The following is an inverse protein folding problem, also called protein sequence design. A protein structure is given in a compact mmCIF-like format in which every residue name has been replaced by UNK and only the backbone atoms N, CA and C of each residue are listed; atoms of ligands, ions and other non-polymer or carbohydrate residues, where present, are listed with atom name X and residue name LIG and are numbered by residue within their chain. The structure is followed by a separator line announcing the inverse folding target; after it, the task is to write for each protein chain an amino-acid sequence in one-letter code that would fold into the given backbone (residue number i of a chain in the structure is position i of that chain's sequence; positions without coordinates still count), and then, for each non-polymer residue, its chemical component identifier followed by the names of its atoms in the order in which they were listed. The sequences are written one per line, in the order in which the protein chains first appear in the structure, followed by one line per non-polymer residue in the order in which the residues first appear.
data_IF_814304664749
#
_entry.id   IF_814304664749
#
_cell.length_a   1.000
_cell.length_b   1.000
_cell.length_c   1.000
_cell.angle_alpha   90.00
_cell.angle_beta   90.00
_cell.angle_gamma   90.00
#
_symmetry.space_group_name_H-M   'P 1'
#
loop_
_entity.id
_entity.type
_entity.pdbx_description
1 polymer ?
#
# COMPACT_ATOMS: atom_id res chain seq x y z
N UNK A 1 38.23 6.27 39.89
CA UNK A 1 37.70 6.69 38.73
C UNK A 1 36.73 5.41 38.38
N UNK A 2 34.97 5.92 38.69
CA UNK A 2 33.86 5.37 38.39
C UNK A 2 33.54 5.60 37.37
N UNK A 3 33.55 4.90 36.45
CA UNK A 3 33.13 4.66 34.73
C UNK A 3 31.42 4.93 35.29
N UNK A 4 30.71 6.28 34.82
CA UNK A 4 29.47 6.07 34.49
C UNK A 4 28.96 5.17 33.35
N UNK A 5 28.07 4.44 33.11
CA UNK A 5 27.62 3.29 32.78
C UNK A 5 26.24 4.28 32.62
N UNK A 6 26.10 4.56 31.39
CA UNK A 6 25.13 5.27 30.78
C UNK A 6 24.02 4.02 30.73
N UNK A 7 22.91 4.52 31.23
CA UNK A 7 21.94 2.84 31.14
C UNK A 7 21.11 3.61 29.92
N UNK A 8 20.83 2.68 29.05
CA UNK A 8 20.61 2.38 27.88
C UNK A 8 18.98 2.16 27.39
N UNK A 9 18.52 1.39 28.33
CA UNK A 9 17.16 1.05 28.66
C UNK A 9 15.74 2.09 28.73
N UNK A 10 16.61 3.34 29.20
CA UNK A 10 15.73 4.98 29.80
C UNK A 10 15.36 5.55 28.23
N UNK A 11 16.78 5.06 27.28
CA UNK A 11 15.95 5.64 26.11
C UNK A 11 14.98 4.97 25.06
N UNK A 12 14.34 3.98 25.62
CA UNK A 12 13.37 3.20 25.23
C UNK A 12 11.42 3.42 25.42
N UNK A 13 11.69 4.50 25.92
CA UNK A 13 10.40 5.52 26.53
C UNK A 13 9.93 6.64 25.43
N UNK A 14 11.28 7.11 24.56
CA UNK A 14 10.74 8.17 23.83
C UNK A 14 10.56 7.72 22.37
N UNK A 15 11.16 6.77 22.13
CA UNK A 15 11.14 6.15 20.65
C UNK A 15 9.55 5.81 20.55
N UNK A 16 8.57 7.04 19.46
CA UNK A 16 7.73 6.60 19.39
C UNK A 16 7.64 4.73 18.73
N UNK A 17 6.28 4.18 19.41
CA UNK A 17 6.34 2.38 18.93
C UNK A 17 6.09 3.10 17.06
N UNK A 18 7.68 2.52 16.39
CA UNK A 18 7.72 2.43 15.12
C UNK A 18 6.73 1.37 14.44
N UNK A 19 5.94 1.31 14.54
CA UNK A 19 5.30 0.29 13.94
C UNK A 19 6.23 -0.23 12.69
N UNK A 20 6.31 -1.77 12.83
CA UNK A 20 7.51 -2.19 11.70
C UNK A 20 6.64 -1.59 10.20
N UNK A 21 7.61 -1.41 9.83
CA UNK A 21 7.75 -0.34 8.30
C UNK A 21 6.73 -1.54 7.57
N UNK A 22 5.39 -0.78 7.39
CA UNK A 22 4.92 -1.02 6.02
C UNK A 22 5.91 -0.64 5.54
N UNK A 23 5.98 -1.42 4.19
CA UNK A 23 6.66 -1.59 3.20
C UNK A 23 6.43 -0.26 2.14
N UNK A 24 7.03 0.83 2.48
CA UNK A 24 6.63 2.23 2.18
C UNK A 24 6.10 1.62 0.34
N UNK A 25 4.82 1.83 -0.48
CA UNK A 25 4.41 1.89 -1.05
C UNK A 25 4.68 2.73 -2.22
N UNK A 26 5.53 2.66 -3.09
CA UNK A 26 6.12 4.09 -3.97
C UNK A 26 4.79 4.15 -5.42
N UNK A 27 5.12 5.36 -5.47
CA UNK A 27 4.30 5.74 -6.66
C UNK A 27 4.01 4.31 -8.11
N UNK A 28 2.88 4.23 -8.29
CA UNK A 28 3.24 4.00 -10.28
C UNK A 28 3.60 4.04 -10.93
N UNK A 29 4.34 3.36 -12.08
CA UNK A 29 4.92 3.55 -13.14
C UNK A 29 6.67 3.61 -12.95
N UNK A 30 7.01 3.91 -11.66
CA UNK A 30 8.39 4.07 -11.50
C UNK A 30 9.18 3.41 -12.25
N UNK A 31 10.48 3.82 -13.09
CA UNK A 31 11.39 3.55 -14.34
C UNK A 31 11.99 2.50 -13.11
N UNK A 32 12.50 3.34 -11.75
CA UNK A 32 13.88 2.68 -11.45
C UNK A 32 13.52 2.98 -9.57
N UNK A 33 13.31 1.75 -9.26
CA UNK A 33 12.23 1.84 -7.79
C UNK A 33 13.74 2.14 -6.77
N UNK A 34 14.59 1.49 -7.24
CA UNK A 34 15.86 1.75 -6.04
C UNK A 34 17.00 2.92 -6.00
N UNK A 35 16.31 4.09 -7.39
CA UNK A 35 17.01 4.91 -7.61
C UNK A 35 16.20 6.43 -7.20
N UNK A 36 14.72 5.97 -6.88
CA UNK A 36 13.91 6.84 -6.73
C UNK A 36 14.09 7.51 -6.05
N UNK A 37 14.83 7.24 -4.70
CA UNK A 37 15.26 8.80 -3.76
C UNK A 37 16.69 9.56 -3.95
N UNK A 38 17.48 9.54 -4.91
CA UNK A 38 18.28 9.85 -5.86
C UNK A 38 18.02 10.78 -6.17
N UNK A 39 17.20 10.65 -7.22
CA UNK A 39 16.40 11.37 -8.47
C UNK A 39 14.82 11.83 -7.68
N UNK A 40 14.62 11.69 -6.82
CA UNK A 40 12.81 12.30 -6.77
C UNK A 40 13.91 14.22 -5.85
N UNK A 41 13.22 15.22 -6.68
CA UNK A 41 13.43 16.48 -6.23
C UNK A 41 12.22 16.93 -4.88
N UNK A 42 11.45 15.81 -4.71
CA UNK A 42 10.64 16.15 -3.62
C UNK A 42 9.68 17.19 -3.70
N UNK A 43 9.36 17.52 -4.78
CA UNK A 43 8.65 18.58 -5.25
C UNK A 43 7.09 18.72 -4.85
N UNK A 44 6.68 17.42 -4.21
CA UNK A 44 5.21 17.29 -4.28
C UNK A 44 4.27 17.86 -5.18
N UNK A 45 4.40 18.02 -6.53
CA UNK A 45 3.38 17.61 -7.57
C UNK A 45 2.49 16.70 -7.74
N UNK A 46 3.14 15.34 -8.11
CA UNK A 46 2.20 14.50 -7.86
C UNK A 46 1.55 14.34 -6.45
N UNK A 47 1.62 14.76 -5.55
CA UNK A 47 0.37 14.74 -4.41
C UNK A 47 -0.17 15.40 -4.46
N UNK A 48 -0.25 16.48 -5.29
CA UNK A 48 -1.21 17.50 -5.35
C UNK A 48 -1.85 17.17 -6.51
N UNK A 49 -1.04 16.32 -7.43
CA UNK A 49 -2.33 16.02 -8.49
C UNK A 49 -3.05 14.67 -8.78
N UNK A 50 -2.68 13.97 -7.34
CA UNK A 50 -3.57 12.77 -7.00
C UNK A 50 -5.32 13.56 -6.72
N UNK A 51 -5.78 12.67 -7.81
CA UNK A 51 -7.59 13.16 -7.16
C UNK A 51 -7.82 12.57 -6.37
N UNK A 52 -7.57 11.30 -5.86
CA UNK A 52 -8.23 10.42 -4.92
C UNK A 52 -7.59 10.38 -3.58
N UNK A 53 -5.96 11.49 -3.74
CA UNK A 53 -5.04 11.90 -2.27
C UNK A 53 -4.54 10.54 -2.12
N UNK A 54 -4.22 9.54 -2.30
CA UNK A 54 -3.75 8.78 -1.84
C UNK A 54 -2.08 9.26 -1.75
N UNK A 55 -1.84 9.60 -2.87
CA UNK A 55 -0.47 9.77 -2.40
C UNK A 55 0.24 11.47 -1.35
N UNK A 56 0.78 10.72 -0.35
CA UNK A 56 1.18 11.83 0.63
C UNK A 56 2.47 11.35 0.80
N UNK A 57 3.38 12.79 1.45
CA UNK A 57 4.31 12.51 2.19
C UNK A 57 4.86 11.48 3.10
N UNK A 58 5.92 10.81 2.71
CA UNK A 58 5.98 10.19 3.74
C UNK A 58 7.76 10.21 4.49
N UNK A 59 8.49 9.50 4.87
CA UNK A 59 10.02 9.79 5.22
C UNK A 59 10.28 10.35 4.02
N UNK A 60 11.48 11.23 5.07
CA UNK A 60 12.28 12.61 4.71
C UNK A 60 11.63 13.36 3.04
N UNK A 61 9.84 13.23 3.11
CA UNK A 61 9.82 13.98 2.45
C UNK A 61 9.08 13.77 1.11
N UNK A 62 9.66 12.47 0.67
CA UNK A 62 9.40 11.64 -0.18
C UNK A 62 7.85 11.28 -0.49
N UNK A 63 7.32 11.24 -1.87
CA UNK A 63 6.43 10.59 -1.64
C UNK A 63 5.76 9.42 -1.70
N UNK A 64 4.86 8.57 -0.63
CA UNK A 64 4.75 7.53 -0.46
C UNK A 64 2.96 7.53 -1.20
N UNK A 65 2.56 6.32 -1.42
CA UNK A 65 1.05 5.48 -1.52
C UNK A 65 0.02 5.15 -0.32
N UNK A 66 -0.67 5.30 0.07
CA UNK A 66 -1.54 5.51 1.56
C UNK A 66 -3.01 4.56 1.11
N UNK A 67 -3.72 3.69 0.86
CA UNK A 67 -4.57 2.96 0.98
C UNK A 67 -5.65 3.13 1.80
N UNK A 68 -5.31 4.04 2.86
CA UNK A 68 -5.74 3.79 4.15
C UNK A 68 -7.50 4.65 3.58
N UNK A 69 -7.30 5.41 2.70
CA UNK A 69 -8.35 6.56 2.66
C UNK A 69 -9.41 6.15 1.45
N UNK A 70 -8.66 5.69 0.37
CA UNK A 70 -8.99 6.10 -1.02
C UNK A 70 -8.58 4.32 -2.14
N UNK A 71 -8.79 4.75 -3.24
CA UNK A 71 -7.54 3.45 -4.43
C UNK A 71 -7.03 4.54 -5.52
N UNK A 72 -6.54 3.60 -6.17
CA UNK A 72 -5.46 4.12 -6.85
C UNK A 72 -6.79 4.05 -8.20
N UNK A 73 -7.31 5.13 -9.17
CA UNK A 73 -7.72 5.11 -10.33
C UNK A 73 -6.63 4.91 -11.45
N UNK A 74 -5.68 4.84 -11.59
CA UNK A 74 -4.57 4.34 -12.38
C UNK A 74 -5.05 5.30 -13.50
N UNK A 75 -5.01 6.94 -13.23
CA UNK A 75 -4.99 7.99 -13.76
C UNK A 75 -3.51 8.32 -14.67
N UNK A 76 -3.04 8.09 -14.31
CA UNK A 76 -1.58 8.58 -14.52
C UNK A 76 -1.20 10.09 -14.16
N UNK A 77 -1.90 10.80 -13.84
CA UNK A 77 -1.67 11.98 -13.57
C UNK A 77 -0.72 12.52 -12.50
N UNK A 78 0.06 11.33 -11.52
CA UNK A 78 1.02 11.72 -10.51
C UNK A 78 2.52 11.81 -11.98
N UNK A 79 2.67 10.62 -12.65
CA UNK A 79 3.90 10.51 -13.40
C UNK A 79 3.75 11.54 -14.18
N UNK A 80 2.69 12.33 -14.97
CA UNK A 80 2.80 13.84 -16.28
C UNK A 80 3.03 14.73 -15.41
N UNK A 81 3.03 14.85 -13.66
CA UNK A 81 3.05 16.06 -13.42
C UNK A 81 4.22 16.08 -12.70
N UNK A 82 5.11 15.42 -12.50
CA UNK A 82 6.66 14.72 -12.71
C UNK A 82 7.48 15.91 -13.50
N UNK A 83 8.20 16.83 -12.73
CA UNK A 83 9.26 17.41 -14.17
C UNK A 83 10.61 16.54 -14.08
N UNK A 84 10.76 15.53 -13.20
CA UNK A 84 11.85 14.41 -13.62
C UNK A 84 11.72 13.54 -14.34
N UNK A 85 12.25 12.82 -15.35
CA UNK A 85 11.80 10.95 -15.91
C UNK A 85 12.20 10.18 -15.42
N UNK A 86 11.15 9.87 -14.14
CA UNK A 86 11.06 8.78 -12.89
C UNK A 86 10.07 7.91 -13.33
N UNK A 87 9.06 8.16 -14.66
CA UNK A 87 8.14 7.40 -14.95
C UNK A 87 8.48 6.66 -16.21
N UNK A 88 8.08 5.12 -16.29
CA UNK A 88 7.92 4.63 -17.52
C UNK A 88 6.66 5.14 -18.10
N UNK A 89 5.68 4.72 -19.79
CA UNK A 89 4.94 5.10 -20.00
C UNK A 89 3.55 4.04 -19.56
N UNK A 90 2.17 5.18 -19.48
CA UNK A 90 1.25 4.85 -19.16
C UNK A 90 0.52 3.30 -19.90
N UNK A 91 0.96 3.08 -20.89
CA UNK A 91 0.97 1.68 -21.80
C UNK A 91 1.63 0.48 -21.03
N UNK A 92 2.44 0.54 -19.93
CA UNK A 92 3.15 -0.15 -18.94
C UNK A 92 2.53 -0.68 -17.78
N UNK A 93 2.63 -1.80 -17.54
CA UNK A 93 2.07 -1.90 -16.32
C UNK A 93 2.34 -1.33 -14.95
N UNK A 94 1.60 -0.84 -14.62
CA UNK A 94 1.92 -0.22 -13.10
C UNK A 94 2.60 -0.01 -11.82
N UNK A 95 2.45 -1.45 -11.24
CA UNK A 95 3.33 -2.56 -10.58
C UNK A 95 2.74 -3.70 -10.66
N UNK A 96 3.43 -5.04 -9.74
CA UNK A 96 2.50 -6.12 -9.78
C UNK A 96 2.61 -6.11 -8.04
N UNK A 97 1.11 -5.95 -8.20
CA UNK A 97 0.50 -6.45 -6.59
C UNK A 97 0.17 -7.86 -6.31
N UNK A 98 0.61 -8.39 -5.21
CA UNK A 98 -0.30 -9.61 -4.22
C UNK A 98 -0.92 -9.02 -2.86
N UNK A 99 -2.30 -9.92 -2.94
CA UNK A 99 -3.08 -9.36 -2.00
C UNK A 99 -2.51 -10.52 -0.97
N UNK A 100 -2.57 -9.84 0.46
CA UNK A 100 -3.12 -11.02 1.49
C UNK A 100 -4.05 -10.13 2.55
N UNK A 101 -4.20 -11.26 3.31
CA UNK A 101 -5.64 -11.38 4.09
C UNK A 101 -4.97 -12.14 5.43
N UNK A 102 -5.20 -11.22 6.19
CA UNK A 102 -4.37 -11.87 7.57
C UNK A 102 -5.84 -11.99 8.95
N UNK A 103 -5.10 -12.64 10.05
CA UNK A 103 -5.87 -13.38 10.37
C UNK A 103 -7.02 -12.67 11.21
N UNK A 104 -7.16 -11.06 11.04
CA UNK A 104 -8.03 -9.72 11.42
C UNK A 104 -9.04 -9.72 10.48
N UNK A 105 -9.25 -10.69 9.31
CA UNK A 105 -10.20 -10.98 8.37
C UNK A 105 -11.31 -11.42 9.39
N UNK A 106 -12.81 -10.48 9.31
CA UNK A 106 -14.06 -10.67 10.31
C UNK A 106 -14.57 -11.96 9.68
N UNK A 107 -14.46 -12.25 8.20
CA UNK A 107 -15.40 -13.70 7.50
C UNK A 107 -14.13 -15.12 8.51
N UNK A 108 -12.90 -14.60 8.22
CA UNK A 108 -12.38 -15.70 8.96
C UNK A 108 -12.31 -16.31 10.29
N UNK A 109 -12.98 -15.11 11.47
CA UNK A 109 -13.61 -14.87 12.54
C UNK A 109 -14.77 -15.45 12.79
N UNK A 110 -15.54 -15.96 11.53
CA UNK A 110 -16.87 -16.42 11.25
C UNK A 110 -18.28 -15.24 11.83
N UNK A 111 -17.63 -13.39 11.16
CA UNK A 111 -18.76 -12.64 11.38
C UNK A 111 -18.69 -12.38 9.88
N UNK A 112 -19.86 -12.27 9.26
CA UNK A 112 -20.39 -11.81 7.79
C UNK A 112 -19.89 -11.05 7.45
N UNK A 113 -18.85 -10.70 6.60
CA UNK A 113 -18.31 -9.59 6.26
C UNK A 113 -17.62 -9.88 4.63
N UNK A 114 -18.15 -8.75 3.35
CA UNK A 114 -17.81 -8.90 2.01
C UNK A 114 -17.31 -7.77 1.34
N UNK A 115 -17.28 -6.75 2.35
CA UNK A 115 -16.85 -5.44 1.79
C UNK A 115 -15.96 -5.55 0.81
N UNK A 116 -14.36 -6.13 0.82
CA UNK A 116 -13.15 -6.26 -0.07
C UNK A 116 -13.92 -7.08 -1.36
N UNK A 117 -15.14 -7.59 -1.32
CA UNK A 117 -15.57 -8.19 -2.71
C UNK A 117 -16.06 -6.91 -3.32
N UNK A 118 -16.86 -6.70 -2.45
CA UNK A 118 -18.30 -5.45 -3.06
C UNK A 118 -17.17 -4.36 -3.77
N UNK A 119 -15.94 -4.14 -3.24
CA UNK A 119 -15.53 -2.71 -3.94
C UNK A 119 -14.60 -3.24 -5.06
N UNK A 120 -13.93 -4.51 -5.00
CA UNK A 120 -13.26 -4.85 -5.81
C UNK A 120 -13.27 -4.85 -7.38
N UNK A 121 -12.85 -3.37 -8.00
CA UNK A 121 -14.00 -3.58 -9.79
C UNK A 121 -13.06 -4.48 -10.44
N UNK A 122 -11.71 -5.44 -10.31
CA UNK A 122 -11.26 -6.70 -11.41
C UNK A 122 -12.64 -7.73 -10.79
N UNK A 123 -13.07 -8.18 -9.94
CA UNK A 123 -13.42 -9.03 -9.54
C UNK A 123 -12.89 -10.21 -8.90
N UNK A 124 -11.55 -10.22 -8.37
CA UNK A 124 -10.79 -11.11 -7.80
C UNK A 124 -10.95 -11.25 -6.99
N UNK A 125 -11.85 -11.20 -5.79
CA UNK A 125 -12.22 -11.70 -4.42
C UNK A 125 -13.28 -12.40 -4.59
N UNK A 126 -13.23 -13.60 -3.85
CA UNK A 126 -14.80 -14.19 -4.02
C UNK A 126 -14.70 -14.98 -2.62
N UNK A 127 -15.88 -15.16 -2.41
CA UNK A 127 -16.21 -15.78 -0.94
C UNK A 127 -16.33 -17.35 -1.57
N UNK A 128 -16.16 -18.38 -0.95
CA UNK A 128 -16.23 -19.74 -0.80
C UNK A 128 -17.24 -19.98 0.48
N UNK A 129 -18.18 -20.41 -0.36
CA UNK A 129 -19.25 -21.20 1.02
C UNK A 129 -19.25 -22.18 1.19
N UNK A 130 -19.17 -22.20 2.99
CA UNK A 130 -18.69 -23.72 3.91
C UNK A 130 -19.85 -24.06 4.53
N UNK A 131 -20.36 -25.30 4.32
CA UNK A 131 -21.63 -25.44 5.14
C UNK A 131 -21.03 -25.67 6.79
N UNK A 132 -22.12 -24.79 7.22
CA UNK A 132 -22.31 -24.39 8.87
C UNK A 132 -21.24 -24.00 9.08
N UNK A 133 -20.68 -22.78 8.23
CA UNK A 133 -19.54 -21.88 8.38
C UNK A 133 -19.25 -20.33 7.27
N UNK A 134 -18.58 -19.06 7.98
CA UNK A 134 -19.22 -18.03 6.91
C UNK A 134 -17.99 -18.63 6.10
N UNK A 135 -18.81 -17.36 4.84
CA UNK A 135 -17.95 -17.90 3.68
C UNK A 135 -16.63 -17.51 3.99
N UNK A 136 -15.38 -18.10 3.34
CA UNK A 136 -14.27 -17.56 3.45
C UNK A 136 -13.24 -16.82 2.60
N UNK A 137 -12.68 -15.78 2.29
CA UNK A 137 -12.77 -15.05 1.07
C UNK A 137 -11.35 -15.88 0.29
N UNK A 138 -11.33 -15.75 -0.89
CA UNK A 138 -10.47 -16.27 -1.42
C UNK A 138 -9.48 -14.80 -2.93
N UNK A 139 -8.71 -14.89 -2.88
CA UNK A 139 -8.34 -13.84 -4.29
C UNK A 139 -7.64 -14.40 -5.03
N UNK A 140 -7.62 -14.38 -6.27
CA UNK A 140 -6.77 -14.57 -7.58
C UNK A 140 -6.08 -13.14 -7.68
N UNK A 141 -4.64 -13.67 -7.19
CA UNK A 141 -3.54 -12.69 -7.43
C UNK A 141 -2.85 -12.38 -8.57
N UNK A 142 -3.45 -13.02 -9.64
CA UNK A 142 -2.59 -13.37 -10.87
C UNK A 142 -3.11 -11.89 -11.58
N UNK A 143 -4.75 -11.80 -11.25
CA UNK A 143 -5.54 -10.74 -11.85
C UNK A 143 -5.99 -9.18 -11.37
N UNK A 144 -5.09 -9.28 -9.73
CA UNK A 144 -4.94 -7.76 -9.00
C UNK A 144 -4.28 -7.03 -9.94
N UNK A 145 -4.87 -5.68 -10.31
CA UNK A 145 -4.58 -4.42 -10.59
C UNK A 145 -3.73 -4.08 -9.25
N UNK A 146 -3.81 -4.37 -8.24
CA UNK A 146 -3.56 -3.71 -7.04
C UNK A 146 -3.93 -2.36 -6.61
N UNK A 147 -5.26 -1.89 -7.25
CA UNK A 147 -5.75 -0.55 -7.10
C UNK A 147 -6.13 -0.30 -5.37
N UNK A 148 -5.92 -1.08 -4.82
CA UNK A 148 -6.51 -0.63 -3.47
C UNK A 148 -7.60 -0.60 -2.65
N UNK A 149 -8.42 -0.49 -3.68
CA UNK A 149 -9.97 -0.14 -3.23
C UNK A 149 -9.72 -1.33 -2.02
N UNK A 150 -9.77 -2.60 -2.08
CA UNK A 150 -9.93 -3.43 -0.89
C UNK A 150 -9.52 -3.48 0.14
N UNK A 151 -8.64 -1.93 0.57
CA UNK A 151 -7.63 -2.23 1.83
C UNK A 151 -8.42 -0.94 2.46
N UNK A 152 -8.54 0.67 1.79
CA UNK A 152 -9.78 1.44 2.28
C UNK A 152 -11.05 0.86 3.03
N UNK A 153 -11.59 -0.17 2.18
CA UNK A 153 -12.87 -0.95 2.68
C UNK A 153 -12.96 -1.78 4.19
N UNK A 154 -11.84 -2.20 4.25
CA UNK A 154 -11.91 -3.16 4.99
C UNK A 154 -11.94 -2.87 6.96
N UNK A 155 -12.82 -2.84 7.34
CA UNK A 155 -13.20 -2.41 8.55
C UNK A 155 -12.32 -2.90 9.89
N UNK A 156 -11.35 -4.01 9.41
CA UNK A 156 -10.76 -4.53 10.38
C UNK A 156 -9.44 -4.13 9.79
N UNK A 157 -8.93 -3.47 9.07
CA UNK A 157 -7.58 -3.89 8.59
C UNK A 157 -7.01 -5.06 7.89
N UNK A 158 -7.41 -6.46 7.38
CA UNK A 158 -6.57 -7.37 7.60
C UNK A 158 -6.80 -7.27 6.04
N UNK A 159 -6.66 -6.69 5.32
CA UNK A 159 -6.20 -6.49 3.66
C UNK A 159 -5.01 -5.72 3.56
N UNK A 160 -3.99 -6.56 2.99
CA UNK A 160 -2.44 -5.64 2.82
C UNK A 160 -2.50 -5.99 1.38
N UNK A 161 -1.56 -5.17 0.63
CA UNK A 161 -1.13 -5.70 -0.81
C UNK A 161 0.46 -4.88 -0.89
N UNK A 162 1.15 -6.19 -1.09
CA UNK A 162 2.06 -6.25 -1.57
C UNK A 162 2.93 -5.91 -3.02
N UNK A 163 3.35 -4.69 -3.20
CA UNK A 163 3.79 -3.99 -4.48
C UNK A 163 5.30 -4.29 -4.52
N UNK A 164 5.78 -4.99 -6.06
CA UNK A 164 6.91 -5.01 -6.39
C UNK A 164 6.67 -4.59 -7.67
N UNK A 165 7.44 -3.49 -7.55
CA UNK A 165 7.84 -2.45 -9.16
C UNK A 165 8.60 -3.59 -9.96
N UNK A 166 8.63 -3.29 -11.10
CA UNK A 166 9.51 -3.78 -12.52
C UNK A 166 10.81 -2.97 -12.04
N UNK A 167 12.19 -4.34 -11.54
CA UNK A 167 13.08 -3.87 -12.24
C UNK A 167 12.98 -4.27 -13.77
N UNK A 168 13.11 -2.76 -14.68
CA UNK A 168 13.80 -3.35 -15.88
C UNK A 168 15.33 -3.79 -16.24
#
# INVERSE_FOLDING_TARGET
MEKNMVDLSKRRWFTPNRQPNQSQVRLPWLARPDAFTDECTRCGKCVTACETHIIEKGDGGFPNVNFSMDECTFCYQCAQSCPEPLFVAQSEAPWQAEVNITHHCLAQQQVECRSCQDACPEGVIHFALQIGRTASPQVNSELCSGCGACVSVCPSNAMTVHYTQHIA
#
